data_IF_199979737801
#
_entry.id   IF_199979737801
#
_cell.length_a   1.000
_cell.length_b   1.000
_cell.length_c   1.000
_cell.angle_alpha   90.00
_cell.angle_beta   90.00
_cell.angle_gamma   90.00
#
_symmetry.space_group_name_H-M   'P 1'
#
loop_
_entity.id
_entity.type
_entity.pdbx_description
1 polymer ?
#
# COMPACT_ATOMS: atom_id res chain seq x y z
N UNK A 1 -8.62 1.37 -17.64
CA UNK A 1 -7.35 0.76 -17.51
C UNK A 1 -6.93 0.56 -15.43
N UNK A 2 -6.93 -0.76 -15.43
CA UNK A 2 -6.50 -0.95 -14.33
C UNK A 2 -4.64 -0.15 -13.76
N UNK A 3 -4.88 0.07 -12.62
CA UNK A 3 -3.80 0.68 -12.27
C UNK A 3 -3.10 -0.66 -11.12
N UNK A 4 -1.39 -0.74 -11.87
CA UNK A 4 -1.28 -2.42 -11.03
C UNK A 4 0.13 -1.52 -9.93
N UNK A 5 0.76 -0.40 -10.02
CA UNK A 5 1.79 -0.39 -9.05
C UNK A 5 1.33 1.01 -8.72
N UNK A 6 0.25 1.35 -8.18
CA UNK A 6 -0.41 2.58 -7.68
C UNK A 6 0.61 3.31 -6.34
N UNK A 7 0.98 4.11 -6.01
CA UNK A 7 1.76 4.20 -4.81
C UNK A 7 0.84 5.15 -4.20
N UNK A 8 0.47 5.34 -3.16
CA UNK A 8 -0.46 6.22 -2.10
C UNK A 8 0.82 6.45 -0.52
N UNK A 9 0.76 7.83 -0.51
CA UNK A 9 1.11 8.20 1.01
C UNK A 9 0.59 7.84 2.16
N UNK A 10 0.69 7.10 3.50
CA UNK A 10 0.01 6.89 4.19
C UNK A 10 0.41 7.79 5.72
N UNK A 11 -0.10 7.29 6.81
CA UNK A 11 0.62 8.55 8.01
C UNK A 11 0.65 8.26 8.94
N UNK A 12 0.82 6.72 8.96
CA UNK A 12 1.50 5.32 9.56
C UNK A 12 2.41 3.77 9.20
N UNK A 13 3.63 4.20 9.60
CA UNK A 13 4.69 2.80 9.13
C UNK A 13 3.28 1.23 10.11
N UNK A 14 3.28 0.51 9.50
CA UNK A 14 2.85 -1.00 9.64
C UNK A 14 2.45 -1.95 8.31
N UNK A 15 1.37 -2.66 8.73
CA UNK A 15 0.96 -3.80 7.65
C UNK A 15 -0.02 -3.61 7.52
N UNK A 16 -0.12 -3.22 6.02
CA UNK A 16 -1.60 -2.66 5.03
C UNK A 16 -2.25 -4.01 4.48
N UNK A 17 -3.50 -4.77 5.63
CA UNK A 17 -4.12 -5.80 4.99
C UNK A 17 -5.51 -5.22 4.12
N UNK A 18 -5.44 -5.57 3.10
CA UNK A 18 -7.08 -5.32 2.00
C UNK A 18 -8.07 -5.97 3.28
N UNK A 19 -9.07 -5.23 3.36
CA UNK A 19 -10.26 -5.81 3.87
C UNK A 19 -11.48 -6.02 3.04
N UNK A 20 -11.54 -4.86 1.77
CA UNK A 20 -12.46 -4.88 1.06
C UNK A 20 -12.16 -4.56 -0.10
N UNK A 21 -12.59 -4.96 -1.34
CA UNK A 21 -12.60 -4.99 -2.74
C UNK A 21 -13.99 -4.31 -2.97
N UNK A 22 -14.60 -3.19 -3.82
CA UNK A 22 -15.56 -3.51 -4.58
C UNK A 22 -15.58 -3.83 -5.98
N UNK A 23 -14.12 -4.44 -6.66
CA UNK A 23 -13.84 -5.49 -7.29
C UNK A 23 -14.40 -6.56 -7.28
N UNK A 24 -14.58 -7.16 -6.42
CA UNK A 24 -14.88 -8.67 -5.72
C UNK A 24 -15.60 -9.36 -6.41
N UNK A 25 -15.72 -10.63 -6.64
CA UNK A 25 -16.85 -10.87 -7.78
C UNK A 25 -18.11 -11.05 -7.19
N UNK A 26 -18.28 -11.17 -5.56
CA UNK A 26 -19.68 -11.23 -4.83
C UNK A 26 -20.14 -10.13 -5.32
N UNK A 27 -19.38 -8.56 -5.82
CA UNK A 27 -20.41 -7.59 -5.64
C UNK A 27 -20.60 -7.27 -7.15
N UNK A 28 -20.18 -8.53 -8.30
CA UNK A 28 -20.30 -7.79 -9.87
C UNK A 28 -19.14 -7.44 -10.51
N UNK A 29 -17.99 -7.46 -9.47
CA UNK A 29 -16.22 -7.56 -10.03
C UNK A 29 -15.89 -8.29 -11.03
N UNK A 30 -14.18 -7.89 -11.26
CA UNK A 30 -13.68 -9.44 -11.92
C UNK A 30 -13.14 -9.58 -11.14
N UNK A 31 -12.27 -9.63 -9.65
CA UNK A 31 -11.61 -10.14 -9.19
C UNK A 31 -10.33 -9.99 -9.47
N UNK A 32 -9.66 -9.44 -10.20
CA UNK A 32 -8.31 -9.86 -11.04
C UNK A 32 -7.71 -8.93 -10.20
N UNK A 33 -7.74 -8.09 -8.90
CA UNK A 33 -7.17 -6.92 -8.53
C UNK A 33 -6.95 -7.36 -6.66
N UNK A 34 -6.52 -8.39 -6.45
CA UNK A 34 -6.23 -8.62 -5.14
C UNK A 34 -4.98 -8.08 -4.62
N UNK A 35 -5.45 -7.58 -3.60
CA UNK A 35 -3.87 -6.74 -3.09
C UNK A 35 -3.53 -7.45 -1.54
N UNK A 36 -2.18 -8.42 -1.87
CA UNK A 36 -1.15 -9.29 -0.53
C UNK A 36 -1.65 -8.20 0.59
N UNK A 37 -1.49 -8.59 1.90
CA UNK A 37 -0.96 -7.48 2.81
C UNK A 37 0.50 -7.14 2.69
N UNK A 38 0.84 -5.74 2.55
CA UNK A 38 1.78 -5.33 2.30
C UNK A 38 2.45 -3.64 3.30
N UNK A 39 3.56 -4.64 3.68
CA UNK A 39 4.22 -3.55 3.96
C UNK A 39 4.80 -2.09 3.93
N UNK A 40 4.19 -0.87 4.76
CA UNK A 40 4.38 0.09 4.24
C UNK A 40 6.04 0.89 4.26
N UNK A 41 6.85 1.42 3.47
CA UNK A 41 8.03 1.94 3.72
C UNK A 41 7.88 3.43 3.93
N UNK A 42 9.20 3.31 5.07
CA UNK A 42 9.26 4.96 5.15
C UNK A 42 10.09 5.69 4.61
N UNK A 43 9.07 6.21 3.69
CA UNK A 43 10.05 7.13 2.71
C UNK A 43 8.42 7.94 2.30
N UNK A 44 8.76 9.26 2.51
CA UNK A 44 7.84 10.33 2.27
C UNK A 44 6.87 10.08 1.11
N UNK A 45 6.22 10.88 0.55
CA UNK A 45 5.31 10.63 -0.08
C UNK A 45 4.03 11.51 -0.35
N UNK A 46 4.00 12.47 -1.04
CA UNK A 46 3.12 13.87 -1.01
C UNK A 46 3.25 14.37 0.86
N UNK A 47 1.99 14.65 1.13
CA UNK A 47 2.08 14.96 2.58
C UNK A 47 2.61 14.35 4.07
N UNK A 48 2.67 12.87 3.26
CA UNK A 48 2.44 11.14 3.96
C UNK A 48 4.06 10.95 4.77
N UNK A 49 4.22 10.49 5.84
CA UNK A 49 5.67 9.86 6.47
C UNK A 49 5.94 8.52 5.43
N UNK A 50 4.76 8.22 5.18
CA UNK A 50 5.03 6.65 4.16
C UNK A 50 4.51 6.23 3.11
N UNK A 51 5.03 5.51 2.66
CA UNK A 51 3.83 4.80 1.25
C UNK A 51 3.72 3.36 1.40
N UNK A 52 3.17 3.38 0.63
CA UNK A 52 2.27 1.99 0.05
C UNK A 52 2.60 1.92 -1.82
N UNK A 53 2.09 0.59 -1.75
CA UNK A 53 1.95 -0.07 -3.08
C UNK A 53 0.97 -0.76 -3.37
N UNK A 54 -0.22 -0.55 -4.14
CA UNK A 54 -1.48 -1.40 -3.94
C UNK A 54 -1.52 -1.69 -5.30
N UNK A 55 -2.80 -2.11 -6.20
CA UNK A 55 -3.60 -2.65 -7.34
C UNK A 55 -4.45 -1.42 -6.96
N UNK A 56 -4.61 -0.78 -8.61
CA UNK A 56 -6.51 -0.18 -8.40
C UNK A 56 -6.95 -0.62 -9.17
N UNK A 57 -8.23 -0.98 -8.74
CA UNK A 57 -9.11 -2.03 -10.36
C UNK A 57 -9.95 -0.68 -11.09
N UNK A 58 -10.32 -0.52 -12.21
CA UNK A 58 -11.04 0.36 -12.83
C UNK A 58 -12.42 0.72 -12.10
N UNK A 59 -12.93 1.95 -11.69
CA UNK A 59 -13.67 2.49 -11.45
C UNK A 59 -13.93 1.78 -9.87
N UNK A 60 -13.13 0.96 -8.96
CA UNK A 60 -13.34 0.33 -7.82
C UNK A 60 -12.81 1.15 -6.84
N UNK A 61 -12.67 0.95 -5.33
CA UNK A 61 -12.60 1.07 -4.22
C UNK A 61 -11.88 0.32 -4.04
N UNK A 62 -10.92 0.04 -2.97
CA UNK A 62 -9.96 -0.68 -2.11
C UNK A 62 -9.69 -0.47 -0.22
N UNK A 63 -10.03 -0.89 0.60
CA UNK A 63 -10.39 -0.53 1.90
C UNK A 63 -8.87 -1.06 2.60
N UNK A 64 -8.55 -0.55 3.31
CA UNK A 64 -7.26 -1.28 3.65
C UNK A 64 -7.36 -1.28 5.49
N UNK A 65 -7.20 -2.05 6.24
CA UNK A 65 -6.69 -2.02 7.66
C UNK A 65 -5.24 -2.06 7.87
N UNK A 66 -4.78 -0.64 8.62
CA UNK A 66 -3.58 -0.75 9.20
C UNK A 66 -3.37 -2.13 10.67
N UNK A 67 -2.43 -2.69 10.67
CA UNK A 67 -2.19 -3.02 11.89
C UNK A 67 -0.31 -2.61 12.26
N UNK A 68 -0.26 -1.24 13.24
CA UNK A 68 0.48 -0.39 13.24
C UNK A 68 2.04 -0.99 13.96
N UNK A 69 3.13 -1.06 13.32
CA UNK A 69 4.09 -1.34 13.71
C UNK A 69 5.22 -0.03 14.59
N UNK A 70 6.52 -0.55 15.24
CA UNK A 70 7.22 0.31 15.91
C UNK A 70 8.12 0.53 14.20
N UNK A 71 8.40 2.03 13.98
CA UNK A 71 9.10 2.19 12.96
C UNK A 71 10.49 1.55 12.79
N UNK A 72 10.85 1.20 12.01
CA UNK A 72 11.75 0.49 11.86
C UNK A 72 12.89 2.07 12.39
N UNK A 73 13.94 1.21 13.08
CA UNK A 73 15.56 2.08 13.42
C UNK A 73 15.49 2.56 12.47
N UNK A 74 15.80 3.31 11.80
CA UNK A 74 16.74 3.57 10.67
C UNK A 74 18.03 3.06 11.10
N UNK A 75 19.04 1.88 10.45
CA UNK A 75 20.32 1.88 10.37
C UNK A 75 20.77 2.91 9.62
N UNK A 76 21.45 3.69 9.76
CA UNK A 76 22.59 4.36 8.49
C UNK A 76 23.05 3.20 7.82
N UNK A 77 22.23 3.34 6.68
CA UNK A 77 22.87 3.06 5.75
C UNK A 77 24.06 4.07 5.03
N UNK A 78 25.09 4.06 5.54
CA UNK A 78 25.91 4.89 4.63
C UNK A 78 26.48 3.66 3.98
N UNK A 79 26.89 4.07 2.61
CA UNK A 79 27.54 3.83 1.77
C UNK A 79 27.23 4.58 0.31
N UNK A 80 27.45 4.85 -0.23
CA UNK A 80 29.27 5.10 -0.88
C UNK A 80 29.28 4.55 -2.08
N UNK A 81 30.54 5.02 -3.58
CA UNK A 81 30.83 4.07 -4.39
C UNK A 81 29.52 4.32 -5.90
N UNK A 82 30.69 5.93 -6.93
CA UNK A 82 31.79 6.09 -6.87
C UNK A 82 31.59 7.20 -7.61
#
# INVERSE_FOLDING_TARGET
MPWTDYMIGVPRYGLYTEIFSTDAPYYGGTGDYPNAPTMSVCEPYGEHPCRIRLRLPPFGAVCYRISPRPLPKKEAKQEEDA
#
